data_IF_375632445165
#
_entry.id   IF_375632445165
#
_cell.length_a   1.000
_cell.length_b   1.000
_cell.length_c   1.000
_cell.angle_alpha   90.00
_cell.angle_beta   90.00
_cell.angle_gamma   90.00
#
_symmetry.space_group_name_H-M   'P 1'
#
loop_
_entity.id
_entity.type
_entity.pdbx_description
1 polymer ?
#
# COMPACT_ATOMS: atom_id res chain seq x y z
N UNK A 1 -12.72 1.54 2.44
CA UNK A 1 -12.25 2.13 4.04
C UNK A 1 -12.07 1.13 4.47
N UNK A 2 -10.73 0.91 4.91
CA UNK A 2 -10.06 -0.38 5.65
C UNK A 2 -10.06 0.20 7.40
N UNK A 3 -10.61 -0.03 8.29
CA UNK A 3 -9.95 0.20 9.56
C UNK A 3 -9.62 -1.47 10.27
N UNK A 4 -8.41 -1.08 11.29
CA UNK A 4 -7.92 -2.21 11.61
C UNK A 4 -6.56 -1.53 12.59
N UNK A 5 -6.51 -1.87 13.31
CA UNK A 5 -5.25 -1.49 14.39
C UNK A 5 -4.11 -1.99 14.30
N UNK A 6 -3.05 -1.41 13.87
CA UNK A 6 -1.38 -2.08 13.45
C UNK A 6 -0.90 -2.08 14.55
N UNK A 7 -0.32 -3.56 14.80
CA UNK A 7 0.54 -3.64 16.11
C UNK A 7 1.39 -4.99 15.17
N UNK A 8 2.79 -4.95 16.22
CA UNK A 8 3.55 -6.18 15.66
C UNK A 8 3.10 -7.65 15.55
N UNK A 9 3.09 -8.80 14.54
CA UNK A 9 2.93 -10.01 14.69
C UNK A 9 2.74 -10.87 16.08
N UNK A 10 2.06 -11.19 16.33
CA UNK A 10 1.90 -11.71 17.57
C UNK A 10 3.36 -13.32 17.41
N UNK A 11 3.42 -13.46 16.71
CA UNK A 11 4.40 -14.83 16.76
C UNK A 11 5.71 -14.32 15.65
N UNK A 12 5.58 -13.64 14.63
CA UNK A 12 6.62 -13.46 13.98
C UNK A 12 6.75 -11.79 13.95
N UNK A 13 8.48 -11.41 14.89
CA UNK A 13 8.09 -10.04 14.89
C UNK A 13 8.65 -8.92 14.06
N UNK A 14 9.29 -10.02 12.65
CA UNK A 14 9.64 -8.88 11.29
C UNK A 14 8.47 -8.49 10.94
N UNK A 15 6.96 -8.83 11.16
CA UNK A 15 5.84 -8.46 10.74
C UNK A 15 4.97 -7.96 11.44
N UNK A 16 4.14 -6.90 10.77
CA UNK A 16 3.01 -6.58 11.33
C UNK A 16 1.45 -7.04 11.21
N UNK A 17 0.92 -6.67 11.74
CA UNK A 17 -0.52 -7.53 11.49
C UNK A 17 -1.56 -6.43 12.55
N UNK A 18 -2.88 -7.25 11.43
CA UNK A 18 -3.80 -6.31 12.34
C UNK A 18 -4.08 -6.87 13.88
N UNK A 19 -3.88 -6.28 14.56
CA UNK A 19 -3.92 -6.09 15.97
C UNK A 19 -4.84 -5.56 17.05
N UNK A 20 -5.74 -5.38 16.99
CA UNK A 20 -6.46 -4.90 18.12
C UNK A 20 -6.43 -4.95 19.25
N UNK A 21 -5.70 -5.50 19.94
CA UNK A 21 -5.30 -6.03 21.49
C UNK A 21 -4.25 -4.62 21.97
N UNK A 22 -3.13 -4.84 20.55
CA UNK A 22 -2.12 -3.99 21.08
C UNK A 22 -1.79 -3.15 20.28
N UNK A 23 -2.45 -2.90 18.86
CA UNK A 23 -1.66 -2.27 18.04
C UNK A 23 -2.22 -0.68 17.75
N UNK A 24 -1.93 0.00 17.39
CA UNK A 24 -2.30 1.13 16.94
C UNK A 24 -3.23 1.79 16.02
N UNK A 25 -4.81 2.41 16.12
CA UNK A 25 -5.57 2.81 15.24
C UNK A 25 -4.90 3.05 13.77
N UNK A 26 -5.39 2.58 12.74
CA UNK A 26 -5.13 2.98 11.90
C UNK A 26 -6.54 2.85 10.65
N UNK A 27 -6.22 3.61 9.60
CA UNK A 27 -7.59 3.80 9.04
C UNK A 27 -6.67 4.30 7.40
N UNK A 28 -7.69 3.43 6.51
CA UNK A 28 -7.20 3.56 5.12
C UNK A 28 -8.11 3.42 3.97
N UNK A 29 -8.12 4.79 3.36
CA UNK A 29 -8.77 4.86 2.23
C UNK A 29 -8.10 4.78 0.93
N UNK A 30 -9.60 3.87 0.41
CA UNK A 30 -8.97 3.70 -1.13
C UNK A 30 -9.86 3.81 -2.30
N UNK A 31 -9.67 3.85 -3.43
CA UNK A 31 -10.97 3.80 -4.49
C UNK A 31 -9.81 3.45 -5.78
N UNK A 32 -10.76 2.46 -6.19
CA UNK A 32 -10.31 1.81 -7.69
C UNK A 32 -10.26 2.69 -8.72
N UNK A 33 -8.58 2.86 -9.65
CA UNK A 33 -8.88 4.00 -10.72
C UNK A 33 -8.64 2.62 -11.95
N UNK A 34 -8.35 1.48 -11.95
CA UNK A 34 -8.55 0.39 -13.30
C UNK A 34 -8.39 -1.32 -12.81
N UNK A 35 -8.94 -1.56 -13.83
CA UNK A 35 -9.51 -2.72 -13.32
C UNK A 35 -8.90 -3.71 -14.40
N UNK A 36 -7.96 -4.74 -14.18
CA UNK A 36 -7.49 -5.30 -15.02
C UNK A 36 -7.44 -7.08 -15.12
N UNK A 37 -8.63 -7.57 -14.68
CA UNK A 37 -8.91 -8.97 -14.49
C UNK A 37 -8.58 -9.48 -12.87
N UNK A 38 -7.47 -9.59 -13.29
CA UNK A 38 -7.20 -10.37 -11.58
C UNK A 38 -5.97 -9.05 -11.23
N UNK A 39 -5.93 -8.06 -11.44
CA UNK A 39 -5.04 -7.36 -10.78
C UNK A 39 -5.85 -5.42 -10.80
N UNK A 40 -5.83 -4.74 -9.82
CA UNK A 40 -6.37 -3.60 -9.96
C UNK A 40 -5.45 -2.72 -9.26
N UNK A 41 -5.68 -1.45 -10.68
CA UNK A 41 -4.70 -0.52 -9.69
C UNK A 41 -5.59 0.38 -8.54
N UNK A 42 -5.18 0.75 -7.46
CA UNK A 42 -5.32 1.89 -6.48
C UNK A 42 -4.64 2.82 -6.36
N UNK A 43 -5.90 3.84 -5.77
CA UNK A 43 -5.24 5.12 -5.25
C UNK A 43 -5.74 4.63 -3.42
N UNK A 44 -4.64 5.17 -2.67
CA UNK A 44 -4.89 5.23 -0.92
C UNK A 44 -4.59 6.48 -0.72
N UNK A 45 -5.69 6.88 0.32
CA UNK A 45 -5.70 7.54 1.10
C UNK A 45 -5.34 7.31 2.78
N UNK A 46 -4.21 7.65 3.72
CA UNK A 46 -4.06 7.37 4.75
C UNK A 46 -4.95 8.11 5.78
N UNK A 47 -5.33 8.24 6.36
CA UNK A 47 -5.72 9.29 7.98
C UNK A 47 -4.62 9.26 9.00
N UNK A 48 -3.95 7.77 8.98
CA UNK A 48 -2.51 7.53 9.66
C UNK A 48 -2.13 7.13 8.87
N UNK A 49 -0.55 6.77 9.32
CA UNK A 49 0.52 6.09 8.61
C UNK A 49 1.38 5.08 9.47
N UNK A 50 0.97 4.47 9.98
CA UNK A 50 1.44 2.97 10.74
C UNK A 50 2.58 2.16 9.83
N UNK A 51 3.52 1.94 10.37
CA UNK A 51 4.10 0.67 9.83
C UNK A 51 3.47 -0.12 8.91
N UNK A 52 3.84 -0.23 7.45
CA UNK A 52 3.67 -0.85 6.58
C UNK A 52 2.01 -1.38 6.52
N UNK A 53 1.21 -0.14 7.26
CA UNK A 53 -0.45 0.10 6.84
C UNK A 53 -0.64 -0.57 5.76
N UNK A 54 -0.65 -0.02 4.36
CA UNK A 54 -1.34 -0.55 3.08
C UNK A 54 -1.42 -1.42 2.75
N UNK A 55 0.41 -2.26 2.90
CA UNK A 55 0.34 -3.82 2.90
C UNK A 55 -0.63 -4.57 3.61
N UNK A 56 -0.20 -4.20 5.11
CA UNK A 56 -1.63 -4.87 6.06
C UNK A 56 -2.43 -4.64 5.29
N UNK A 57 -3.15 -4.00 5.86
CA UNK A 57 -4.77 -2.91 5.72
C UNK A 57 -5.34 -4.03 4.25
N UNK A 58 -4.51 -4.10 2.76
CA UNK A 58 -5.15 -4.61 1.82
C UNK A 58 -5.05 -6.27 2.43
N UNK A 59 -3.39 -6.65 2.91
CA UNK A 59 -4.03 -7.79 2.45
C UNK A 59 -4.66 -8.58 3.88
N UNK A 60 -5.25 -8.11 4.65
CA UNK A 60 -6.05 -8.34 5.78
C UNK A 60 -7.58 -8.58 4.91
N UNK A 61 -8.00 -7.92 3.98
CA UNK A 61 -8.91 -7.83 3.20
C UNK A 61 -8.87 -8.77 1.68
N UNK A 62 -8.25 -9.36 1.41
CA UNK A 62 -7.29 -10.63 0.65
C UNK A 62 -7.11 -9.67 -0.53
N UNK A 63 -6.30 -8.33 -0.74
CA UNK A 63 -5.99 -7.86 -1.69
C UNK A 63 -4.63 -7.90 -1.38
N UNK A 64 -3.64 -8.76 -1.74
CA UNK A 64 -2.32 -7.90 -1.19
C UNK A 64 -1.67 -7.35 -2.43
N UNK A 65 -0.73 -6.37 -2.01
CA UNK A 65 0.14 -5.58 -3.02
C UNK A 65 0.66 -6.70 -3.68
N UNK A 66 0.83 -6.66 -5.09
CA UNK A 66 1.27 -6.87 -6.26
C UNK A 66 2.71 -7.39 -5.71
N UNK A 67 3.76 -8.27 -6.15
CA UNK A 67 5.31 -8.51 -5.53
C UNK A 67 5.47 -8.39 -4.17
N UNK A 68 4.41 -8.40 -2.92
CA UNK A 68 4.63 -8.12 -1.73
C UNK A 68 5.01 -9.53 -0.93
N UNK A 69 5.87 -9.73 -1.15
CA UNK A 69 6.60 -10.87 -0.27
C UNK A 69 6.26 -12.10 1.06
N UNK A 70 6.20 -10.64 1.81
CA UNK A 70 5.76 -10.51 2.99
C UNK A 70 4.82 -10.86 3.62
N UNK A 71 3.64 -10.16 2.84
CA UNK A 71 2.19 -10.25 3.23
C UNK A 71 1.65 -10.82 2.17
N UNK A 72 1.95 -11.28 0.97
CA UNK A 72 1.02 -11.83 -0.24
C UNK A 72 2.04 -13.18 -0.29
N UNK A 73 1.91 -13.90 -1.61
CA UNK A 73 2.20 -15.22 -2.03
C UNK A 73 3.64 -14.72 -2.57
N UNK A 74 4.18 -15.66 -1.77
CA UNK A 74 5.85 -15.87 -1.88
C UNK A 74 6.25 -15.75 -3.45
N UNK A 75 5.24 -16.30 -3.81
CA UNK A 75 6.18 -16.02 -5.39
C UNK A 75 5.25 -14.98 -5.95
N UNK A 76 5.79 -14.17 -7.18
CA UNK A 76 4.98 -12.94 -7.43
C UNK A 76 5.03 -13.93 -8.97
N UNK A 77 3.59 -13.65 -9.45
CA UNK A 77 3.13 -14.23 -10.73
C UNK A 77 3.65 -13.06 -12.20
N UNK A 78 4.64 -11.98 -11.73
CA UNK A 78 5.08 -10.93 -12.85
C UNK A 78 6.52 -10.73 -12.43
N UNK A 79 7.78 -11.55 -13.05
CA UNK A 79 8.90 -11.22 -13.80
C UNK A 79 9.63 -10.04 -13.07
N UNK A 80 10.95 -10.41 -13.13
CA UNK A 80 11.45 -8.59 -12.74
C UNK A 80 10.98 -8.21 -11.86
N UNK A 81 10.07 -7.84 -10.68
CA UNK A 81 9.31 -7.26 -9.94
C UNK A 81 10.28 -7.70 -8.85
N UNK A 82 10.61 -6.38 -7.93
CA UNK A 82 11.77 -6.48 -6.96
C UNK A 82 11.07 -6.38 -5.44
N UNK A 83 9.87 -6.38 -5.17
CA UNK A 83 8.90 -6.02 -4.10
C UNK A 83 7.73 -5.31 -4.37
N UNK A 84 7.10 -4.94 -3.34
CA UNK A 84 5.81 -4.04 -3.51
C UNK A 84 5.53 -3.37 -4.58
N UNK A 85 4.25 -3.56 -5.14
CA UNK A 85 4.14 -2.35 -6.36
C UNK A 85 3.38 -1.28 -5.31
N UNK A 86 4.43 -0.38 -5.10
CA UNK A 86 3.49 0.84 -4.48
C UNK A 86 4.73 2.08 -4.60
N UNK A 87 3.93 3.34 -4.69
CA UNK A 87 4.46 4.32 -4.81
C UNK A 87 3.63 5.42 -3.71
N UNK A 88 4.29 6.43 -2.85
CA UNK A 88 3.76 7.65 -2.55
C UNK A 88 3.39 8.93 -3.59
N UNK A 89 2.43 9.04 -4.35
CA UNK A 89 2.28 9.99 -5.49
C UNK A 89 2.52 11.56 -4.62
N UNK A 90 1.77 11.70 -3.47
CA UNK A 90 1.21 12.72 -2.94
C UNK A 90 1.82 12.95 -1.58
N UNK A 91 2.50 13.92 -1.14
CA UNK A 91 2.98 13.95 0.37
C UNK A 91 2.32 15.21 0.92
N UNK A 92 1.41 15.42 1.86
CA UNK A 92 1.22 16.43 2.52
C UNK A 92 1.66 16.48 3.99
N UNK A 93 2.17 17.64 4.52
CA UNK A 93 2.23 18.11 5.92
C UNK A 93 2.00 19.37 6.48
N UNK A 94 2.36 19.50 7.55
CA UNK A 94 2.13 20.79 7.90
C UNK A 94 3.60 21.07 8.54
N UNK A 95 4.12 22.03 7.67
CA UNK A 95 5.66 22.47 8.10
C UNK A 95 5.89 23.02 9.81
N UNK A 96 6.76 22.15 10.33
CA UNK A 96 6.98 22.57 12.28
C UNK A 96 7.26 23.60 12.32
N UNK A 97 8.00 24.67 11.75
CA UNK A 97 8.56 25.84 12.13
C UNK A 97 7.44 26.84 11.63
N UNK A 98 6.81 26.99 10.60
CA UNK A 98 6.31 27.72 9.77
C UNK A 98 4.98 27.72 9.99
N UNK A 99 4.28 26.62 10.32
CA UNK A 99 2.59 26.38 10.34
C UNK A 99 2.10 26.24 8.70
N UNK A 100 2.74 26.54 7.94
CA UNK A 100 2.24 25.93 6.57
C UNK A 100 2.10 24.87 6.21
N UNK A 101 0.85 24.23 5.35
CA UNK A 101 0.57 23.35 4.62
C UNK A 101 1.53 23.26 3.58
N UNK A 102 2.09 22.28 3.65
CA UNK A 102 3.28 21.97 2.15
C UNK A 102 3.05 20.77 1.86
N UNK A 103 3.04 20.70 0.10
CA UNK A 103 2.28 19.36 -0.89
C UNK A 103 3.63 18.75 -1.52
N UNK A 104 3.78 18.01 -2.04
CA UNK A 104 4.70 17.37 -2.71
C UNK A 104 4.45 16.59 -3.17
N UNK A 105 4.54 16.05 -4.78
CA UNK A 105 4.04 15.35 -5.89
C UNK A 105 5.07 14.56 -6.31
N UNK A 106 5.62 12.97 -6.58
CA UNK A 106 5.89 12.56 -6.81
C UNK A 106 5.70 11.42 -8.42
N UNK A 107 6.13 11.86 -9.56
CA UNK A 107 5.33 10.96 -10.60
C UNK A 107 5.76 9.41 -10.40
N UNK A 108 4.65 8.36 -11.33
CA UNK A 108 5.15 7.13 -10.63
C UNK A 108 6.38 7.09 -11.77
N UNK A 109 6.83 5.78 -10.78
CA UNK A 109 8.20 5.54 -11.32
C UNK A 109 7.74 4.51 -12.96
N UNK A 110 9.56 4.48 -13.40
CA UNK A 110 8.80 3.81 -14.83
C UNK A 110 8.54 2.48 -14.91
N UNK A 111 8.80 1.61 -14.13
CA UNK A 111 8.65 0.12 -13.32
C UNK A 111 7.04 -0.14 -13.24
N UNK A 112 6.07 1.25 -12.88
CA UNK A 112 5.17 0.94 -12.41
C UNK A 112 4.06 1.27 -13.75
N UNK A 113 5.00 2.48 -14.03
CA UNK A 113 4.19 2.91 -15.72
C UNK A 113 4.31 1.93 -16.81
N UNK A 114 5.12 1.31 -16.79
CA UNK A 114 5.02 -0.11 -17.70
C UNK A 114 4.51 -0.72 -17.50
N UNK A 115 4.23 -1.36 -16.42
CA UNK A 115 3.52 -2.56 -15.35
C UNK A 115 2.55 -2.14 -15.98
N UNK A 116 1.68 -1.00 -15.60
CA UNK A 116 0.40 -0.83 -16.30
C UNK A 116 -0.35 -0.78 -17.59
N UNK A 117 0.98 -0.21 -18.34
CA UNK A 117 0.79 -0.35 -19.51
C UNK A 117 0.70 -2.41 -20.16
N UNK A 118 1.64 -2.70 -19.08
CA UNK A 118 1.34 -4.45 -19.28
C UNK A 118 0.15 -5.04 -19.80
N UNK A 119 -0.61 -4.35 -18.14
CA UNK A 119 -1.67 -5.11 -17.56
C UNK A 119 -3.02 -4.68 -18.84
N UNK A 120 -2.77 -3.55 -18.99
CA UNK A 120 -3.62 -2.86 -20.38
C UNK A 120 -3.70 -3.62 -21.50
N UNK A 121 -2.80 -3.92 -21.69
CA UNK A 121 -2.19 -5.00 -23.51
C UNK A 121 -3.51 -6.51 -23.07
N UNK A 122 -3.27 -6.71 -22.09
CA UNK A 122 -3.74 -8.08 -21.58
C UNK A 122 -5.45 -8.22 -21.35
N UNK A 123 -6.30 -7.01 -21.29
CA UNK A 123 -7.12 -6.80 -20.91
C UNK A 123 -8.01 -6.84 -21.90
#
# INVERSE_FOLDING_TARGET
TVRGAIGRHPTDRKKMAINERNGKPAVTHYRVLERFGNYTYIECQLETGRTHQIRVHMASIGHPLLGDAVYGPKKCPVKNLQGQTLHAMVLGFIHPRTGAYMEFEAPLPEYFSNLLLQFRKNV
#
